data_IF_130269781358
#
_entry.id   IF_130269781358
#
_cell.length_a   1.000
_cell.length_b   1.000
_cell.length_c   1.000
_cell.angle_alpha   90.00
_cell.angle_beta   90.00
_cell.angle_gamma   90.00
#
_symmetry.space_group_name_H-M   'P 1'
#
loop_
_entity.id
_entity.type
_entity.pdbx_description
1 polymer ?
#
# COMPACT_ATOMS: atom_id res chain seq x y z
N UNK A 1 -14.97 -7.19 2.21
CA UNK A 1 -14.85 -6.15 1.72
C UNK A 1 -13.31 -6.95 0.46
N UNK A 2 -13.57 -6.06 -0.47
CA UNK A 2 -12.40 -6.66 -1.67
C UNK A 2 -11.32 -5.08 -1.03
N UNK A 3 -9.80 -5.44 -1.19
CA UNK A 3 -8.64 -4.22 -0.76
C UNK A 3 -9.39 -3.52 -1.96
N UNK A 4 -9.21 -1.94 -1.71
CA UNK A 4 -9.60 -0.73 -2.86
C UNK A 4 -7.93 -0.28 -3.01
N UNK A 5 -6.75 -0.43 -1.86
CA UNK A 5 -5.54 0.38 -1.89
C UNK A 5 -4.92 -0.17 -1.29
N UNK A 6 -3.39 -0.23 -1.60
CA UNK A 6 -2.66 -0.40 -0.40
C UNK A 6 -1.66 1.40 -0.03
N UNK A 7 -1.92 1.36 1.34
CA UNK A 7 -0.92 2.82 1.56
C UNK A 7 -0.25 2.56 1.85
N UNK A 8 1.52 2.91 1.81
CA UNK A 8 2.72 3.11 2.55
C UNK A 8 2.86 4.13 3.09
N UNK A 9 2.11 4.50 4.66
CA UNK A 9 2.67 5.91 5.50
C UNK A 9 3.62 6.02 5.58
N UNK A 10 4.47 6.99 5.67
CA UNK A 10 5.44 7.49 6.31
C UNK A 10 5.36 9.10 7.44
N UNK A 11 5.65 8.78 8.68
CA UNK A 11 5.06 10.15 9.05
C UNK A 11 6.83 11.20 9.25
N UNK A 12 6.42 12.18 9.26
CA UNK A 12 7.32 12.92 9.00
C UNK A 12 6.86 14.46 9.89
N UNK A 13 7.76 15.02 10.74
CA UNK A 13 7.42 15.99 11.82
C UNK A 13 7.07 17.32 11.03
N UNK A 14 6.37 18.18 10.95
CA UNK A 14 6.50 19.19 10.52
C UNK A 14 6.49 18.86 8.73
N UNK A 15 6.12 17.67 8.40
CA UNK A 15 6.13 17.42 6.77
C UNK A 15 4.51 17.95 6.36
N UNK A 16 4.45 18.16 4.63
CA UNK A 16 3.73 18.30 4.35
C UNK A 16 2.29 16.56 4.00
N UNK A 17 1.20 17.13 4.16
CA UNK A 17 0.57 15.43 3.68
C UNK A 17 0.04 15.42 2.18
N UNK A 18 1.01 14.26 1.61
CA UNK A 18 1.21 13.95 0.60
C UNK A 18 1.25 12.59 -0.25
N UNK A 19 0.06 12.27 -1.04
CA UNK A 19 -0.12 11.21 -1.91
C UNK A 19 0.30 10.97 -2.70
N UNK A 20 1.20 10.55 -2.74
CA UNK A 20 1.98 9.48 -4.48
C UNK A 20 1.27 8.21 -4.86
N UNK A 21 1.08 7.65 -6.29
CA UNK A 21 0.90 6.66 -6.85
C UNK A 21 2.48 6.13 -6.97
N UNK A 22 2.50 4.79 -6.32
CA UNK A 22 4.07 3.62 -6.46
C UNK A 22 3.63 2.73 -7.37
N UNK A 23 4.29 2.71 -8.52
CA UNK A 23 4.37 1.61 -9.47
C UNK A 23 4.42 0.15 -9.10
N UNK A 24 3.47 -0.81 -9.50
CA UNK A 24 3.21 -2.03 -9.41
C UNK A 24 4.30 -2.79 -8.76
N UNK A 25 5.51 -2.64 -9.50
CA UNK A 25 7.00 -3.46 -9.31
C UNK A 25 7.15 -3.13 -7.66
N UNK A 26 7.57 -1.18 -7.54
CA UNK A 26 7.79 -1.51 -6.15
C UNK A 26 7.08 -1.32 -5.26
N UNK A 27 5.34 -1.40 -5.05
CA UNK A 27 4.71 -1.58 -4.49
C UNK A 27 4.71 -3.13 -3.98
N UNK A 28 4.75 -4.32 -4.92
CA UNK A 28 5.37 -5.58 -4.75
C UNK A 28 6.84 -5.82 -4.08
N UNK A 29 7.17 -4.68 -3.92
CA UNK A 29 8.80 -4.88 -3.38
C UNK A 29 8.31 -4.56 -2.18
N UNK A 30 7.92 -3.25 -1.95
CA UNK A 30 7.63 -2.71 -0.47
C UNK A 30 6.74 -4.19 -0.03
N UNK A 31 5.84 -4.81 -0.22
CA UNK A 31 4.81 -5.59 0.21
C UNK A 31 5.87 -7.15 0.93
N UNK A 32 6.75 -7.49 -0.21
CA UNK A 32 7.61 -8.57 -0.24
C UNK A 32 8.33 -8.55 0.99
N UNK A 33 9.00 -7.03 1.15
CA UNK A 33 10.25 -6.41 1.66
C UNK A 33 9.22 -6.60 3.62
N UNK A 34 7.84 -6.17 3.49
CA UNK A 34 7.55 -6.14 5.00
C UNK A 34 7.63 -7.68 5.72
N UNK A 35 8.22 -7.92 7.37
CA UNK A 35 8.20 -9.02 8.16
C UNK A 35 6.89 -9.71 8.22
N UNK A 36 6.76 -10.62 6.99
CA UNK A 36 5.41 -11.56 6.63
C UNK A 36 5.65 -12.98 7.29
N UNK A 37 4.71 -13.08 7.88
CA UNK A 37 4.67 -15.04 8.05
C UNK A 37 3.87 -15.64 6.92
N UNK A 38 5.18 -16.55 5.88
CA UNK A 38 4.87 -17.14 4.84
C UNK A 38 4.52 -18.63 5.48
N UNK A 39 2.97 -18.91 5.16
CA UNK A 39 3.20 -20.39 5.53
C UNK A 39 3.61 -21.29 4.21
N UNK A 40 4.60 -21.97 4.75
CA UNK A 40 4.58 -23.23 3.55
C UNK A 40 3.74 -24.27 3.25
N UNK A 41 3.64 -24.76 2.00
CA UNK A 41 4.20 -24.51 1.29
C UNK A 41 4.36 -23.37 0.26
N UNK A 42 5.14 -22.68 -0.16
CA UNK A 42 4.95 -21.64 -1.31
C UNK A 42 4.25 -22.25 -2.33
N UNK A 43 3.20 -22.34 -3.31
CA UNK A 43 2.56 -22.75 -4.33
C UNK A 43 2.81 -21.99 -5.52
N UNK A 44 2.92 -22.32 -6.66
CA UNK A 44 2.44 -21.33 -7.79
C UNK A 44 1.13 -20.53 -7.77
N UNK A 45 -0.17 -21.10 -7.60
CA UNK A 45 -1.05 -20.32 -7.48
C UNK A 45 -1.11 -19.81 -6.52
N UNK A 46 -0.22 -19.82 -5.39
CA UNK A 46 -0.08 -18.57 -4.47
C UNK A 46 0.73 -17.20 -4.55
N UNK A 47 1.49 -17.42 -5.62
CA UNK A 47 2.49 -16.52 -6.04
C UNK A 47 1.56 -15.20 -6.97
N UNK A 48 0.97 -16.67 -7.77
CA UNK A 48 -0.10 -15.77 -9.14
C UNK A 48 -1.32 -14.84 -8.35
N UNK A 49 -1.98 -15.32 -7.76
CA UNK A 49 -2.76 -14.57 -6.80
C UNK A 49 -2.07 -13.28 -5.98
N UNK A 50 -0.94 -13.45 -5.81
CA UNK A 50 0.05 -12.26 -5.12
C UNK A 50 0.24 -11.12 -6.32
N UNK A 51 0.67 -11.88 -7.28
CA UNK A 51 1.63 -10.49 -8.20
C UNK A 51 0.18 -10.41 -9.24
N UNK A 52 -1.38 -11.02 -8.80
CA UNK A 52 -2.29 -10.66 -9.73
C UNK A 52 -3.08 -9.53 -8.72
N UNK A 53 -2.50 -9.70 -7.49
CA UNK A 53 -3.36 -8.58 -6.43
C UNK A 53 -2.07 -7.26 -7.02
N UNK A 54 -1.00 -7.56 -6.51
CA UNK A 54 -0.01 -6.21 -6.97
C UNK A 54 -0.22 -5.80 -8.14
N UNK A 55 -0.49 -6.27 -8.74
CA UNK A 55 -0.69 -5.85 -10.64
C UNK A 55 -2.42 -4.78 -10.53
N UNK A 56 -3.83 -5.07 -9.40
CA UNK A 56 -4.86 -5.09 -9.84
C UNK A 56 -5.14 -3.38 -8.69
N UNK A 57 -4.29 -3.72 -7.69
CA UNK A 57 -4.52 -3.18 -6.55
C UNK A 57 -3.74 -2.00 -6.25
N UNK A 58 -4.17 -0.66 -6.64
CA UNK A 58 -3.31 0.68 -6.44
C UNK A 58 -2.86 0.91 -5.47
N UNK A 59 -1.17 1.38 -5.36
CA UNK A 59 -0.67 1.38 -4.14
C UNK A 59 -0.03 2.62 -4.00
N UNK A 60 -0.21 3.42 -2.85
CA UNK A 60 0.23 4.73 -2.50
C UNK A 60 1.44 4.65 -1.40
N UNK A 61 2.03 6.09 -1.88
CA UNK A 61 2.84 6.47 -0.65
C UNK A 61 2.07 7.94 -0.08
N UNK A 62 1.81 7.98 0.99
CA UNK A 62 1.24 8.56 2.08
C UNK A 62 2.56 9.76 3.28
N UNK A 63 3.49 10.33 2.58
CA UNK A 63 3.78 11.47 3.58
C UNK A 63 3.00 11.96 4.51
N UNK A 64 3.08 12.06 5.85
CA UNK A 64 2.06 13.42 6.77
C UNK A 64 2.38 13.99 7.60
N UNK A 65 2.68 14.98 7.86
CA UNK A 65 3.08 15.65 9.49
C UNK A 65 1.74 15.87 10.38
N UNK A 66 0.61 15.57 10.32
CA UNK A 66 -0.60 15.81 10.74
C UNK A 66 -1.68 14.57 10.51
N UNK A 67 -1.81 13.96 12.11
CA UNK A 67 -2.65 12.65 11.90
C UNK A 67 -4.19 13.14 11.15
N UNK A 68 -4.62 13.84 11.70
CA UNK A 68 -5.70 14.70 10.73
C UNK A 68 -6.43 14.59 9.09
N UNK A 69 -4.96 15.32 9.21
CA UNK A 69 -4.74 15.00 7.26
C UNK A 69 -4.69 14.03 6.82
N UNK A 70 -3.64 13.11 7.01
CA UNK A 70 -3.66 11.51 6.86
C UNK A 70 -4.81 11.38 6.49
N UNK A 71 -5.95 11.44 7.55
CA UNK A 71 -7.40 11.08 7.91
C UNK A 71 -8.08 11.03 6.52
N UNK A 72 -7.89 12.38 6.48
CA UNK A 72 -8.94 12.95 5.33
C UNK A 72 -7.88 12.76 4.01
N UNK A 73 -7.24 12.58 3.78
CA UNK A 73 -6.37 12.22 2.35
C UNK A 73 -6.78 10.49 2.21
N UNK A 74 -6.57 9.52 3.21
CA UNK A 74 -7.28 8.15 3.09
C UNK A 74 -8.79 8.37 2.87
N UNK A 75 -10.08 9.00 3.06
CA UNK A 75 -11.09 9.24 3.21
C UNK A 75 -11.86 9.66 1.60
N UNK A 76 -10.48 10.90 1.14
CA UNK A 76 -10.59 10.48 -0.34
C UNK A 76 -10.29 9.76 -1.55
N UNK A 77 -9.13 9.33 -0.73
CA UNK A 77 -8.84 8.30 -1.32
C UNK A 77 -9.97 6.83 -1.36
N UNK A 78 -10.91 6.80 -0.44
CA UNK A 78 -11.29 5.66 -0.77
C UNK A 78 -13.27 6.08 -1.45
N UNK A 79 -13.25 7.31 -1.58
CA UNK A 79 -14.38 7.78 -2.71
C UNK A 79 -14.44 7.72 -3.82
N UNK A 80 -12.86 7.48 -4.27
CA UNK A 80 -12.68 7.11 -5.70
C UNK A 80 -12.70 5.38 -6.08
#
# INVERSE_FOLDING_TARGET
MPVKAVVFPRYLQGGRTELTPVPPLDAFGRITAAPSAVRPPITSAALESLTAFARNVPAYALTYGALADARCTIRDLLRT
#
